data_IF_551545778437
#
_entry.id   IF_551545778437
#
_cell.length_a   1.000
_cell.length_b   1.000
_cell.length_c   1.000
_cell.angle_alpha   90.00
_cell.angle_beta   90.00
_cell.angle_gamma   90.00
#
_symmetry.space_group_name_H-M   'P 1'
#
loop_
_entity.id
_entity.type
_entity.pdbx_description
1 polymer ?
#
# COMPACT_ATOMS: atom_id res chain seq x y z
N UNK A 1 5.76 -9.95 -0.58
CA UNK A 1 4.80 -9.52 -1.71
C UNK A 1 5.79 -9.61 -2.42
N UNK A 2 5.13 -10.05 -4.04
CA UNK A 2 6.08 -10.57 -4.86
C UNK A 2 5.26 -9.42 -6.06
N UNK A 3 5.92 -8.46 -6.86
CA UNK A 3 5.98 -7.53 -7.98
C UNK A 3 6.53 -7.68 -9.31
N UNK A 4 5.85 -7.33 -10.57
CA UNK A 4 6.82 -6.70 -11.37
C UNK A 4 6.61 -5.32 -11.50
N UNK A 5 8.10 -5.05 -11.96
CA UNK A 5 8.45 -3.19 -11.91
C UNK A 5 8.34 -3.05 -13.50
N UNK A 6 7.44 -1.95 -13.40
CA UNK A 6 7.60 -1.28 -14.99
C UNK A 6 8.17 0.09 -14.72
N UNK A 7 9.13 0.20 -15.88
CA UNK A 7 9.83 1.96 -15.81
C UNK A 7 10.23 2.45 -17.20
N UNK A 8 10.00 3.96 -17.09
CA UNK A 8 9.94 4.40 -18.30
C UNK A 8 11.42 4.98 -18.69
N UNK A 9 11.70 4.64 -19.70
CA UNK A 9 13.62 4.82 -19.98
C UNK A 9 13.64 6.14 -19.86
N UNK A 10 12.27 6.86 -20.35
CA UNK A 10 12.79 8.40 -21.08
C UNK A 10 12.53 9.02 -19.34
N UNK A 11 12.18 7.96 -18.48
CA UNK A 11 11.98 8.66 -16.89
C UNK A 11 12.05 7.62 -15.78
N UNK A 12 13.40 7.25 -15.59
CA UNK A 12 14.14 6.05 -14.63
C UNK A 12 13.83 6.37 -13.34
N UNK A 13 13.29 7.13 -12.94
CA UNK A 13 12.59 7.70 -11.46
C UNK A 13 10.92 7.15 -11.27
N UNK A 14 10.52 6.85 -12.40
CA UNK A 14 9.26 6.92 -12.06
C UNK A 14 8.80 5.63 -12.55
N UNK A 15 8.74 4.47 -11.01
CA UNK A 15 8.65 3.08 -11.55
C UNK A 15 7.07 3.15 -10.71
N UNK A 16 6.48 1.98 -11.46
CA UNK A 16 5.03 1.19 -11.22
C UNK A 16 5.41 -0.21 -10.74
N UNK A 17 4.87 -0.36 -9.92
CA UNK A 17 4.95 -1.51 -9.67
C UNK A 17 3.51 -2.54 -9.29
N UNK A 18 3.60 -3.60 -10.35
CA UNK A 18 2.37 -4.27 -10.66
C UNK A 18 2.37 -5.83 -9.63
N UNK A 19 0.79 -5.57 -8.76
CA UNK A 19 1.22 -6.94 -8.33
C UNK A 19 1.14 -8.58 -8.71
N UNK A 20 2.11 -9.38 -9.15
CA UNK A 20 2.08 -10.63 -9.45
C UNK A 20 0.84 -11.50 -9.26
N UNK A 21 0.65 -11.68 -7.87
CA UNK A 21 -0.41 -12.48 -7.22
C UNK A 21 -1.27 -11.39 -5.83
N UNK A 22 -2.35 -11.25 -5.91
CA UNK A 22 -3.01 -10.37 -5.35
C UNK A 22 -2.73 -11.16 -3.78
N UNK A 23 -2.74 -10.46 -3.26
CA UNK A 23 -2.24 -10.62 -1.43
C UNK A 23 -3.46 -10.56 -0.66
N UNK A 24 -4.64 -9.87 -0.83
CA UNK A 24 -5.54 -9.90 -1.07
C UNK A 24 -6.65 -9.74 -1.73
N UNK A 25 -7.52 -10.43 -1.81
CA UNK A 25 -9.08 -10.67 -2.92
C UNK A 25 -9.23 -9.20 -3.34
N UNK A 26 -9.51 -8.58 -4.47
CA UNK A 26 -9.44 -6.72 -5.26
C UNK A 26 -10.81 -7.25 -4.46
N UNK A 27 -12.03 -7.77 -4.44
CA UNK A 27 -13.62 -6.74 -3.78
C UNK A 27 -13.31 -6.34 -2.57
N UNK A 28 -12.64 -7.28 -1.75
CA UNK A 28 -12.19 -7.04 -0.69
C UNK A 28 -11.52 -5.73 -0.22
N UNK A 29 -10.51 -5.32 -0.76
CA UNK A 29 -9.48 -4.18 -0.86
C UNK A 29 -10.47 -3.09 -1.48
N UNK A 30 -11.11 -3.60 -2.29
CA UNK A 30 -11.88 -2.47 -3.15
C UNK A 30 -12.61 -1.71 -1.97
N UNK A 31 -13.69 -2.81 -1.49
CA UNK A 31 -14.63 -2.27 -0.76
C UNK A 31 -14.79 -1.73 0.82
N UNK A 32 -13.07 -2.33 0.83
CA UNK A 32 -12.11 -1.24 2.30
C UNK A 32 -11.29 0.12 2.16
N UNK A 33 -11.13 0.14 0.45
CA UNK A 33 -10.34 1.34 0.10
C UNK A 33 -10.94 2.51 0.60
N UNK A 34 -9.78 3.85 0.57
CA UNK A 34 -10.19 5.45 1.12
C UNK A 34 -9.47 5.69 0.22
N UNK A 35 -10.42 6.75 -0.13
CA UNK A 35 -10.35 7.45 -1.24
C UNK A 35 -9.09 8.89 -0.31
N UNK A 36 -7.77 9.45 -0.98
CA UNK A 36 -7.01 10.34 -0.92
C UNK A 36 -7.04 11.60 -1.55
N UNK A 37 -6.50 12.48 -1.40
CA UNK A 37 -6.41 13.72 -2.53
C UNK A 37 -4.63 13.58 -2.57
N UNK A 38 -4.24 13.78 -3.93
CA UNK A 38 -3.16 13.50 -4.05
C UNK A 38 -2.83 14.67 -5.31
N UNK A 39 -2.49 15.93 -4.87
CA UNK A 39 -2.72 16.99 -5.39
C UNK A 39 -4.12 17.01 -5.74
N UNK A 40 -4.49 17.83 -6.83
CA UNK A 40 -5.73 18.13 -7.63
C UNK A 40 -6.59 16.41 -7.76
N UNK A 41 -6.31 15.49 -7.76
CA UNK A 41 -6.79 14.07 -8.25
C UNK A 41 -7.13 13.43 -6.61
N UNK A 42 -7.99 13.19 -6.90
CA UNK A 42 -8.83 11.76 -6.09
C UNK A 42 -8.19 10.79 -6.15
N UNK A 43 -7.58 9.71 -5.18
CA UNK A 43 -7.22 8.26 -5.46
C UNK A 43 -7.91 7.65 -4.80
N UNK A 44 -8.21 6.22 -5.32
CA UNK A 44 -8.12 5.06 -4.23
C UNK A 44 -6.96 4.78 -3.79
N UNK A 45 -6.59 4.51 -2.07
CA UNK A 45 -5.38 3.24 -1.90
C UNK A 45 -6.19 2.33 -0.52
N UNK A 46 -5.38 1.55 -0.37
CA UNK A 46 -5.72 0.70 0.39
C UNK A 46 -5.77 1.15 1.72
N UNK A 47 -6.70 0.17 2.83
CA UNK A 47 -6.71 1.21 3.94
C UNK A 47 -5.63 0.49 4.77
N UNK A 48 -5.48 1.41 5.58
CA UNK A 48 -4.21 1.05 6.45
C UNK A 48 -3.85 -0.40 7.04
N UNK A 49 -4.93 -1.19 7.45
CA UNK A 49 -5.45 -2.25 7.80
C UNK A 49 -5.02 -3.35 6.87
N UNK A 50 -5.04 -3.34 5.47
CA UNK A 50 -4.58 -3.87 4.53
C UNK A 50 -3.52 -3.67 4.25
N UNK A 51 -2.85 -2.61 4.80
CA UNK A 51 -1.39 -2.43 3.97
C UNK A 51 -0.56 -2.95 5.32
N UNK A 52 -0.82 -3.04 6.74
CA UNK A 52 -0.44 -3.72 7.49
C UNK A 52 -0.35 -5.31 7.66
N UNK A 53 -1.45 -6.23 6.88
CA UNK A 53 -1.48 -7.38 6.48
C UNK A 53 -0.77 -7.74 5.11
N UNK A 54 -0.92 -7.00 4.21
CA UNK A 54 0.57 -6.96 3.35
C UNK A 54 1.40 -6.91 3.63
N UNK A 55 2.37 -5.99 4.76
CA UNK A 55 3.47 -6.26 5.09
C UNK A 55 3.83 -7.28 5.73
N UNK A 56 3.02 -7.82 6.58
CA UNK A 56 3.10 -8.79 7.68
C UNK A 56 3.11 -9.81 6.76
N UNK A 57 3.04 -10.50 5.48
CA UNK A 57 2.76 -11.50 4.69
C UNK A 57 4.34 -11.08 4.24
N UNK A 58 4.84 -10.22 3.82
CA UNK A 58 6.33 -9.73 3.09
C UNK A 58 7.47 -10.48 4.06
N UNK A 59 7.24 -10.35 5.10
CA UNK A 59 8.18 -11.17 6.09
C UNK A 59 9.45 -10.33 6.41
N UNK A 60 9.87 -9.51 5.62
CA UNK A 60 11.25 -8.76 5.70
C UNK A 60 11.30 -7.89 6.94
N UNK A 61 12.53 -8.01 7.59
CA UNK A 61 12.77 -7.05 8.69
C UNK A 61 13.12 -5.69 8.65
N UNK A 62 12.58 -5.24 7.77
CA UNK A 62 12.06 -3.77 7.89
C UNK A 62 10.97 -3.29 7.70
N UNK A 63 10.15 -4.46 7.69
CA UNK A 63 8.36 -3.99 7.90
C UNK A 63 8.01 -3.96 9.39
N UNK A 64 8.57 -4.07 9.89
CA UNK A 64 8.63 -4.00 11.93
C UNK A 64 8.61 -3.10 12.06
N UNK A 65 9.52 -1.83 11.91
CA UNK A 65 9.35 -0.50 11.99
C UNK A 65 8.01 0.19 11.27
N UNK A 66 7.92 -0.20 10.15
CA UNK A 66 6.73 0.26 9.10
C UNK A 66 5.48 0.13 9.97
N UNK A 67 5.61 -1.21 10.45
CA UNK A 67 3.77 -1.62 11.37
C UNK A 67 3.86 -1.07 12.38
N UNK A 68 5.01 -0.76 13.28
CA UNK A 68 4.62 0.12 14.47
C UNK A 68 4.29 1.83 14.39
N UNK A 69 4.77 2.31 13.08
CA UNK A 69 4.30 3.73 12.68
C UNK A 69 3.07 3.92 12.16
N UNK A 70 2.50 2.48 11.26
CA UNK A 70 1.46 2.49 11.24
C UNK A 70 -0.01 2.17 11.78
N UNK A 71 0.67 1.43 12.78
CA UNK A 71 -0.10 1.45 13.83
C UNK A 71 -0.30 2.63 14.88
N UNK A 72 0.51 3.50 14.91
CA UNK A 72 0.45 4.99 15.33
C UNK A 72 -0.42 6.08 14.91
N UNK A 73 0.05 5.95 13.43
CA UNK A 73 -1.33 6.70 12.66
C UNK A 73 -2.38 6.11 12.56
N UNK A 74 -2.64 5.05 12.47
CA UNK A 74 -4.21 4.79 13.50
C UNK A 74 -4.76 5.03 14.10
N UNK A 75 -4.29 4.86 15.44
CA UNK A 75 -4.65 5.66 16.30
C UNK A 75 -4.84 7.25 16.74
N UNK A 76 -3.62 7.98 15.66
CA UNK A 76 -4.31 9.43 15.61
C UNK A 76 -5.38 9.34 15.16
N UNK A 77 -5.68 8.99 13.80
CA UNK A 77 -7.18 8.80 13.30
C UNK A 77 -8.45 8.84 13.52
N UNK A 78 -7.95 7.99 14.78
CA UNK A 78 -9.46 7.83 15.59
C UNK A 78 -9.38 8.63 16.68
N UNK A 79 -8.53 9.70 16.93
CA UNK A 79 -9.01 10.74 18.16
C UNK A 79 -8.95 12.42 16.97
#
# INVERSE_FOLDING_TARGET
>A
MQVFSMYDPAQPAVTIDLFVRYPIPYEQLWSRSVEMALGDLMVRVCSIDDLITMKQDAGRYKDLADIEQLIKIKKYEKD
#
